data_IF_311859512581
#
_entry.id   IF_311859512581
#
_cell.length_a   1.000
_cell.length_b   1.000
_cell.length_c   1.000
_cell.angle_alpha   90.00
_cell.angle_beta   90.00
_cell.angle_gamma   90.00
#
_symmetry.space_group_name_H-M   'P 1'
#
loop_
_entity.id
_entity.type
_entity.pdbx_description
1 polymer ?
#
# COMPACT_ATOMS: atom_id res chain seq x y z
N UNK A 1 19.01 -10.83 28.21
CA UNK A 1 18.31 -9.26 27.92
C UNK A 1 17.94 -9.43 26.99
N UNK A 2 19.20 -8.32 25.90
CA UNK A 2 19.01 -8.37 24.87
C UNK A 2 19.02 -9.50 23.62
N UNK A 3 19.64 -10.36 23.89
CA UNK A 3 19.47 -11.24 22.67
C UNK A 3 18.72 -12.39 23.16
N UNK A 4 18.18 -12.73 24.06
CA UNK A 4 16.85 -13.20 23.91
C UNK A 4 15.68 -12.87 23.53
N UNK A 5 16.28 -11.25 23.55
CA UNK A 5 14.47 -10.40 23.12
C UNK A 5 14.72 -10.32 21.86
N UNK A 6 15.79 -10.19 21.16
CA UNK A 6 15.97 -10.38 19.64
C UNK A 6 15.29 -11.48 19.50
N UNK A 7 16.00 -12.94 20.17
CA UNK A 7 15.49 -14.28 19.85
C UNK A 7 13.90 -14.33 19.36
N UNK A 8 13.32 -13.94 20.76
CA UNK A 8 11.72 -13.77 21.14
C UNK A 8 10.95 -12.97 19.77
N UNK A 9 11.52 -12.04 19.53
CA UNK A 9 11.40 -11.49 18.50
C UNK A 9 11.07 -11.96 17.09
N UNK A 10 11.95 -12.72 16.69
CA UNK A 10 12.35 -13.50 15.63
C UNK A 10 11.53 -15.06 14.84
N UNK A 11 10.97 -15.00 16.35
CA UNK A 11 10.52 -15.87 16.91
C UNK A 11 8.87 -15.56 16.11
N UNK A 12 8.05 -14.73 16.86
CA UNK A 12 7.17 -14.20 16.50
C UNK A 12 7.04 -13.50 14.80
N UNK A 13 8.25 -12.84 14.43
CA UNK A 13 8.21 -12.58 13.09
C UNK A 13 7.86 -14.03 12.29
N UNK A 14 8.68 -15.15 12.32
CA UNK A 14 8.86 -16.36 11.89
C UNK A 14 7.58 -17.54 11.88
N UNK A 15 6.61 -16.68 12.73
CA UNK A 15 5.30 -17.71 13.16
C UNK A 15 4.00 -16.62 12.21
N UNK A 16 4.42 -15.60 12.07
CA UNK A 16 3.51 -14.03 11.38
C UNK A 16 3.64 -14.47 9.72
N UNK A 17 4.69 -15.07 9.73
CA UNK A 17 4.91 -15.06 7.93
C UNK A 17 4.84 -16.76 7.68
N UNK A 18 4.96 -17.31 8.58
CA UNK A 18 4.53 -18.94 8.18
C UNK A 18 3.07 -18.43 7.96
N UNK A 19 2.31 -18.00 9.03
CA UNK A 19 0.59 -17.69 9.09
C UNK A 19 0.74 -17.75 7.06
N UNK A 20 0.61 -15.67 7.05
CA UNK A 20 0.50 -15.39 5.73
C UNK A 20 1.24 -16.48 4.48
N UNK A 21 2.05 -17.40 4.60
CA UNK A 21 2.52 -17.98 3.70
C UNK A 21 1.79 -18.66 3.85
N UNK A 22 0.75 -19.80 4.34
CA UNK A 22 0.00 -20.53 4.63
C UNK A 22 -1.31 -20.20 3.75
N UNK A 23 -1.67 -18.85 4.42
CA UNK A 23 -2.92 -18.43 3.83
C UNK A 23 -2.88 -17.88 2.05
N UNK A 24 -2.00 -17.32 1.69
CA UNK A 24 -1.41 -16.97 0.16
C UNK A 24 -1.01 -18.39 -0.61
N UNK A 25 -0.98 -19.63 -0.15
CA UNK A 25 -1.23 -20.79 -0.38
C UNK A 25 -2.49 -21.15 -0.74
N UNK A 26 -3.20 -21.41 0.38
CA UNK A 26 -4.64 -21.51 0.22
C UNK A 26 -5.00 -21.05 -0.77
N UNK A 27 -5.09 -19.54 -0.77
CA UNK A 27 -5.57 -18.84 -2.01
C UNK A 27 -5.01 -19.15 -3.34
N UNK A 28 -4.36 -18.99 -3.52
CA UNK A 28 -3.49 -19.82 -4.49
C UNK A 28 -4.43 -21.07 -5.16
N UNK A 29 -4.23 -22.12 -4.46
CA UNK A 29 -5.01 -23.60 -4.81
C UNK A 29 -6.38 -23.09 -4.95
N UNK A 30 -7.23 -22.42 -4.12
CA UNK A 30 -8.69 -22.17 -4.40
C UNK A 30 -8.95 -21.44 -5.60
N UNK A 31 -7.84 -20.54 -6.09
CA UNK A 31 -7.95 -19.87 -7.63
C UNK A 31 -8.13 -20.63 -8.69
N UNK A 32 -7.19 -22.05 -8.92
CA UNK A 32 -6.86 -22.74 -9.52
C UNK A 32 -7.72 -23.53 -9.93
N UNK A 33 -8.79 -23.44 -8.81
CA UNK A 33 -9.81 -24.66 -9.21
C UNK A 33 -10.90 -24.36 -10.03
N UNK A 34 -11.11 -25.45 -11.17
CA UNK A 34 -12.42 -25.31 -12.13
C UNK A 34 -13.36 -25.20 -12.02
N UNK A 35 -14.24 -24.34 -12.57
CA UNK A 35 -15.86 -24.22 -11.71
C UNK A 35 -16.74 -25.43 -11.69
N UNK A 36 -16.34 -26.74 -12.70
CA UNK A 36 -17.08 -27.70 -12.65
C UNK A 36 -16.58 -28.44 -11.34
N UNK A 37 -15.96 -28.35 -10.59
CA UNK A 37 -15.46 -29.15 -9.35
C UNK A 37 -16.07 -28.14 -8.02
N UNK A 38 -17.17 -28.08 -8.04
CA UNK A 38 -17.81 -26.86 -7.12
C UNK A 38 -17.85 -27.73 -5.84
N UNK A 39 -17.98 -29.25 -5.45
CA UNK A 39 -17.59 -29.66 -3.87
C UNK A 39 -15.93 -29.41 -3.34
N UNK A 40 -14.81 -29.32 -4.39
CA UNK A 40 -13.64 -28.97 -4.29
C UNK A 40 -12.85 -27.56 -4.19
N UNK A 41 -13.75 -26.50 -4.40
CA UNK A 41 -13.91 -25.35 -4.40
C UNK A 41 -14.54 -25.28 -3.17
N UNK A 42 -15.74 -25.53 -3.04
CA UNK A 42 -16.35 -25.21 -1.33
C UNK A 42 -15.08 -26.11 0.09
N UNK A 43 -14.34 -26.89 -0.53
CA UNK A 43 -13.36 -27.51 0.62
C UNK A 43 -12.19 -26.57 0.59
N UNK A 44 -11.83 -25.90 -0.69
CA UNK A 44 -10.41 -25.16 0.00
C UNK A 44 -10.79 -23.45 0.17
N UNK A 45 -12.28 -23.39 -0.02
CA UNK A 45 -12.63 -22.02 0.12
C UNK A 45 -12.55 -22.20 1.99
N UNK A 46 -12.98 -23.15 2.74
CA UNK A 46 -13.49 -23.46 3.70
C UNK A 46 -11.40 -23.65 4.39
N UNK A 47 -10.98 -24.35 4.16
CA UNK A 47 -9.55 -24.62 3.89
C UNK A 47 -8.78 -23.27 4.44
N UNK A 48 -9.13 -22.16 3.15
CA UNK A 48 -8.55 -20.81 3.22
C UNK A 48 -9.17 -20.39 4.03
N UNK A 49 -10.19 -20.22 4.77
CA UNK A 49 -11.06 -19.13 5.20
C UNK A 49 -10.07 -19.45 6.76
N UNK A 50 -10.10 -20.81 7.32
CA UNK A 50 -9.15 -21.39 8.22
C UNK A 50 -7.88 -20.53 8.13
N UNK A 51 -7.32 -20.69 7.39
CA UNK A 51 -5.94 -20.09 7.16
C UNK A 51 -5.86 -18.61 7.58
N UNK A 52 -6.56 -18.45 6.88
CA UNK A 52 -7.24 -16.11 7.03
C UNK A 52 -7.18 -16.30 8.75
N UNK A 53 -8.57 -16.81 9.11
CA UNK A 53 -8.11 -17.27 10.64
C UNK A 53 -6.79 -17.52 11.21
N UNK A 54 -6.67 -17.84 11.01
CA UNK A 54 -5.23 -18.51 11.84
C UNK A 54 -3.67 -17.27 11.73
N UNK A 55 -3.68 -16.60 10.31
CA UNK A 55 -3.52 -15.06 10.23
C UNK A 55 -3.60 -14.19 11.25
N UNK A 56 -4.90 -13.49 11.33
CA UNK A 56 -5.96 -12.83 12.33
C UNK A 56 -5.03 -13.14 13.56
N UNK A 57 -5.43 -14.67 13.70
CA UNK A 57 -5.10 -15.05 15.53
C UNK A 57 -3.70 -14.68 15.47
N UNK A 58 -2.55 -15.36 14.84
CA UNK A 58 -1.04 -15.30 15.23
C UNK A 58 -0.60 -13.22 14.98
N UNK A 59 -1.66 -12.75 14.61
CA UNK A 59 -1.17 -11.21 14.75
C UNK A 59 -1.75 -10.67 15.78
N UNK A 60 -3.26 -10.69 16.18
CA UNK A 60 -3.63 -10.55 17.70
C UNK A 60 -2.56 -10.57 18.79
N UNK A 61 -2.23 -11.83 19.06
CA UNK A 61 -1.06 -12.55 19.84
C UNK A 61 -0.19 -11.78 19.42
N UNK A 62 0.43 -11.83 18.81
CA UNK A 62 1.68 -11.02 18.64
C UNK A 62 1.74 -9.49 19.16
N UNK A 63 0.77 -8.78 18.75
CA UNK A 63 -0.55 -7.92 19.20
C UNK A 63 -0.02 -7.82 20.71
N UNK A 64 -0.65 -8.83 21.66
CA UNK A 64 -0.52 -8.67 22.84
C UNK A 64 0.83 -8.99 23.72
N UNK A 65 1.44 -10.02 22.60
CA UNK A 65 3.08 -9.94 23.35
C UNK A 65 3.49 -9.00 23.33
N UNK A 66 3.00 -7.99 21.88
CA UNK A 66 4.12 -6.72 22.24
C UNK A 66 3.77 -5.52 22.82
N UNK A 67 2.66 -5.36 23.07
CA UNK A 67 1.98 -4.96 24.26
C UNK A 67 2.45 -4.96 25.95
N UNK A 68 2.64 -6.59 26.01
CA UNK A 68 2.91 -6.71 27.50
C UNK A 68 4.75 -6.32 27.98
N UNK A 69 5.41 -6.50 26.65
CA UNK A 69 6.86 -5.89 26.54
C UNK A 69 7.05 -4.45 26.72
N UNK A 70 5.93 -3.79 25.59
CA UNK A 70 6.48 -1.88 26.05
C UNK A 70 5.58 -1.55 27.58
N UNK A 71 4.89 -2.37 27.97
CA UNK A 71 4.53 -2.10 29.30
C UNK A 71 3.15 -1.37 29.05
N UNK A 72 2.88 -0.45 30.20
CA UNK A 72 0.94 0.19 30.39
C UNK A 72 1.97 2.07 29.85
N UNK A 73 1.58 2.68 29.04
CA UNK A 73 2.35 4.01 28.77
C UNK A 73 1.80 5.12 29.98
N UNK A 74 2.79 5.46 30.63
CA UNK A 74 2.61 6.16 32.13
C UNK A 74 2.28 7.34 31.16
N UNK A 75 1.66 8.42 32.56
CA UNK A 75 1.15 9.70 32.20
C UNK A 75 2.36 10.67 31.67
N UNK A 76 3.41 10.58 31.76
CA UNK A 76 4.77 10.83 31.39
C UNK A 76 4.57 10.91 29.51
N UNK A 77 4.77 9.33 29.71
CA UNK A 77 4.85 8.49 28.11
C UNK A 77 3.75 9.35 27.12
N UNK A 78 2.76 10.05 28.01
CA UNK A 78 1.49 10.15 26.96
C UNK A 78 1.82 11.91 26.91
N UNK A 79 2.25 12.20 27.66
CA UNK A 79 3.03 14.17 27.57
C UNK A 79 3.45 13.89 26.69
N UNK A 80 4.58 12.89 26.87
CA UNK A 80 6.22 13.43 25.78
C UNK A 80 5.77 12.60 24.41
N UNK A 81 4.45 11.98 23.95
CA UNK A 81 3.65 11.89 22.92
C UNK A 81 3.46 12.62 22.32
N UNK A 82 2.36 13.30 22.54
CA UNK A 82 1.57 14.76 22.74
C UNK A 82 2.52 15.70 21.93
N UNK A 83 3.93 16.18 22.84
CA UNK A 83 4.83 16.93 22.82
C UNK A 83 5.01 16.79 21.60
N UNK A 84 6.00 15.29 21.17
CA UNK A 84 6.45 15.07 19.79
C UNK A 84 5.26 15.27 18.72
N UNK A 85 3.94 14.85 18.98
CA UNK A 85 2.96 15.12 17.88
C UNK A 85 3.10 16.67 17.27
N UNK A 86 3.32 17.61 18.33
CA UNK A 86 2.83 18.77 18.12
C UNK A 86 4.02 19.35 17.38
N UNK A 87 5.25 18.85 18.04
CA UNK A 87 6.92 18.96 17.47
C UNK A 87 7.21 18.04 15.53
N UNK A 88 6.36 17.45 15.31
CA UNK A 88 5.86 16.41 13.96
C UNK A 88 6.60 17.60 13.27
N UNK A 89 6.23 18.35 12.72
CA UNK A 89 7.03 18.99 11.47
C UNK A 89 8.62 19.56 11.16
N UNK A 90 9.00 19.66 12.57
CA UNK A 90 9.93 19.82 13.00
C UNK A 90 11.47 18.41 13.04
N UNK A 91 10.72 17.25 13.61
CA UNK A 91 11.13 15.90 13.65
C UNK A 91 10.80 15.40 11.87
N UNK A 92 10.04 15.16 11.05
CA UNK A 92 9.91 15.41 10.04
C UNK A 92 11.29 16.07 9.20
N UNK A 93 11.73 16.98 9.39
CA UNK A 93 12.97 18.07 8.69
C UNK A 93 13.92 17.63 9.11
N UNK A 94 14.26 17.27 10.58
CA UNK A 94 15.73 16.79 10.99
C UNK A 94 16.68 16.10 10.02
N UNK A 95 17.85 16.62 10.18
CA UNK A 95 18.81 15.77 9.14
C UNK A 95 19.29 14.42 10.03
N UNK A 96 19.03 14.61 10.79
CA UNK A 96 19.19 13.10 11.74
C UNK A 96 17.87 12.27 11.72
N UNK A 97 17.00 12.35 10.85
CA UNK A 97 16.51 11.62 10.62
C UNK A 97 16.25 10.58 9.40
N UNK A 98 16.48 9.81 9.12
CA UNK A 98 16.46 9.03 7.85
C UNK A 98 15.17 8.38 7.24
N UNK A 99 15.53 8.10 5.89
CA UNK A 99 14.12 8.04 5.08
C UNK A 99 13.55 6.81 5.65
N UNK A 100 14.18 5.66 6.56
CA UNK A 100 13.12 4.85 6.75
C UNK A 100 12.74 5.47 8.40
N UNK A 101 13.17 5.74 8.88
CA UNK A 101 12.21 6.63 10.22
C UNK A 101 11.20 7.65 9.43
N UNK A 102 11.26 8.38 8.09
CA UNK A 102 10.31 9.39 7.96
C UNK A 102 9.45 7.68 7.19
N UNK A 103 9.65 6.84 6.82
CA UNK A 103 8.49 5.63 6.48
C UNK A 103 7.64 5.36 7.27
N UNK A 104 8.40 4.86 8.31
CA UNK A 104 8.04 4.28 10.00
C UNK A 104 7.00 5.39 10.29
N UNK A 105 6.84 6.51 10.35
CA UNK A 105 6.20 7.69 10.61
C UNK A 105 4.70 7.63 10.02
N UNK A 106 4.97 7.45 8.59
CA UNK A 106 4.09 7.63 7.93
C UNK A 106 2.88 6.39 8.28
N UNK A 107 3.96 5.04 7.85
CA UNK A 107 3.09 3.84 8.39
C UNK A 107 2.13 4.20 9.91
N UNK A 108 2.49 4.98 10.62
CA UNK A 108 1.95 5.07 12.02
C UNK A 108 0.46 5.87 11.74
N UNK A 109 0.64 6.65 10.64
CA UNK A 109 -1.03 7.21 10.68
C UNK A 109 -1.55 7.38 9.56
N UNK A 110 -1.19 6.33 8.52
CA UNK A 110 -1.58 5.44 7.59
C UNK A 110 -2.28 4.12 7.74
N UNK A 111 -3.64 4.04 7.80
CA UNK A 111 -4.20 2.86 7.34
C UNK A 111 -3.60 2.19 6.08
N UNK A 112 -4.19 2.72 5.40
CA UNK A 112 -3.94 2.23 3.71
C UNK A 112 -4.48 3.00 3.29
N UNK A 113 -3.94 2.98 1.41
CA UNK A 113 -3.63 4.06 0.64
C UNK A 113 -4.26 2.90 -0.66
N UNK A 114 -5.00 3.68 -1.55
CA UNK A 114 -5.60 3.01 -2.66
C UNK A 114 -5.83 3.69 -3.74
N UNK A 115 -5.28 3.16 -4.66
CA UNK A 115 -4.72 3.83 -6.19
C UNK A 115 -4.81 3.24 -7.19
N UNK A 116 -5.89 4.16 -8.25
CA UNK A 116 -6.49 3.47 -9.25
C UNK A 116 -6.02 4.44 -10.16
N UNK A 117 -5.49 3.58 -10.78
CA UNK A 117 -5.01 4.60 -12.33
C UNK A 117 -6.25 4.02 -13.91
N UNK A 118 -7.27 3.14 -13.34
CA UNK A 118 -7.99 3.20 -14.71
C UNK A 118 -8.97 3.46 -14.74
N UNK A 119 -9.73 5.02 -13.79
CA UNK A 119 -11.16 5.37 -13.68
C UNK A 119 -10.38 6.54 -14.77
N UNK A 120 -9.64 7.11 -15.22
CA UNK A 120 -9.25 7.95 -16.14
C UNK A 120 -7.97 8.40 -16.77
N UNK A 121 -7.86 8.44 -18.45
CA UNK A 121 -6.81 8.22 -18.85
C UNK A 121 -5.92 9.50 -18.51
N UNK A 122 -4.33 8.79 -18.15
CA UNK A 122 -3.67 10.22 -17.96
C UNK A 122 -3.74 10.26 -16.39
N UNK A 123 -4.21 9.89 -15.84
CA UNK A 123 -4.72 10.77 -14.40
C UNK A 123 -4.56 9.49 -12.98
N UNK A 124 -4.11 9.26 -12.03
CA UNK A 124 -4.24 8.65 -11.20
C UNK A 124 -5.32 9.17 -10.12
N UNK A 125 -6.22 8.28 -9.70
CA UNK A 125 -7.24 8.46 -8.47
C UNK A 125 -6.17 7.88 -6.74
N UNK A 126 -6.04 8.51 -5.94
CA UNK A 126 -5.94 8.23 -4.69
C UNK A 126 -6.54 8.14 -4.02
N UNK A 127 -6.82 7.29 -2.97
CA UNK A 127 -7.78 7.71 -1.68
C UNK A 127 -6.61 7.18 -0.09
N UNK A 128 -6.30 8.07 0.53
CA UNK A 128 -5.39 7.95 2.12
C UNK A 128 -6.60 7.66 2.87
N UNK A 129 -6.57 6.66 3.94
CA UNK A 129 -7.37 6.28 4.78
C UNK A 129 -6.36 6.09 5.96
N UNK A 130 -7.03 6.66 6.38
CA UNK A 130 -6.17 7.36 7.55
C UNK A 130 -6.43 6.65 9.01
N UNK A 131 -5.76 6.20 9.73
CA UNK A 131 -5.84 5.82 11.33
C UNK A 131 -6.90 5.96 12.36
N UNK A 132 -7.05 7.55 12.10
CA UNK A 132 -8.19 8.30 12.86
C UNK A 132 -9.44 7.83 12.37
N UNK A 133 -9.75 7.32 10.84
CA UNK A 133 -10.88 7.04 9.92
C UNK A 133 -11.26 7.95 9.49
N UNK A 134 -10.61 9.27 9.21
CA UNK A 134 -10.71 10.30 8.20
C UNK A 134 -10.10 9.20 6.58
N UNK A 135 -10.67 10.06 5.84
CA UNK A 135 -10.77 9.43 4.12
C UNK A 135 -10.07 10.77 3.50
N UNK A 136 -9.32 11.10 2.75
CA UNK A 136 -8.54 11.92 1.54
C UNK A 136 -8.73 11.37 0.37
N UNK A 137 -9.21 12.05 -0.68
CA UNK A 137 -9.31 11.50 -2.26
C UNK A 137 -8.33 13.15 -2.95
N UNK A 138 -7.48 12.36 -3.69
CA UNK A 138 -7.14 13.52 -4.96
C UNK A 138 -7.04 12.57 -6.30
N UNK A 139 -6.66 13.44 -7.18
CA UNK A 139 -6.10 13.16 -8.30
C UNK A 139 -4.54 13.60 -8.62
N UNK A 140 -3.99 12.60 -8.93
CA UNK A 140 -2.63 13.18 -9.07
C UNK A 140 -2.65 12.67 -11.05
N UNK A 141 -2.14 14.04 -12.06
CA UNK A 141 -1.73 13.72 -13.47
C UNK A 141 -0.15 12.82 -13.15
N UNK A 142 -0.90 12.27 -13.92
CA UNK A 142 0.60 10.77 -14.21
C UNK A 142 1.68 11.72 -15.72
N UNK A 143 2.84 12.03 -14.97
CA UNK A 143 4.10 12.29 -16.17
C UNK A 143 4.10 11.43 -16.96
N UNK A 144 3.78 10.73 -18.03
CA UNK A 144 3.70 9.36 -18.74
C UNK A 144 5.18 9.88 -19.81
N UNK A 145 5.77 8.80 -19.80
CA UNK A 145 7.07 9.39 -20.86
C UNK A 145 6.86 8.34 -22.45
N UNK A 146 5.44 8.14 -22.52
CA UNK A 146 5.38 7.52 -23.60
C UNK A 146 4.24 8.05 -24.36
N UNK A 147 4.18 8.04 -25.45
CA UNK A 147 2.81 8.72 -26.22
C UNK A 147 1.82 8.09 -26.04
N UNK A 148 1.37 6.16 -25.67
CA UNK A 148 0.68 5.48 -25.86
C UNK A 148 -0.71 6.06 -24.87
N UNK A 149 -0.82 7.13 -23.41
CA UNK A 149 -1.82 7.17 -22.50
C UNK A 149 -1.85 9.08 -22.87
N UNK A 150 -1.08 9.77 -23.98
CA UNK A 150 -1.77 11.05 -23.88
C UNK A 150 -3.40 11.84 -24.39
N UNK A 151 -4.07 11.59 -23.13
CA UNK A 151 -5.45 12.47 -23.10
C UNK A 151 -5.69 13.80 -23.62
N UNK A 152 -5.52 13.80 -25.33
CA UNK A 152 -5.50 15.25 -25.83
C UNK A 152 -5.67 14.81 -27.80
N UNK A 153 -6.55 13.66 -28.03
CA UNK A 153 -6.71 14.15 -29.62
C UNK A 153 -7.39 15.12 -30.13
N UNK A 154 -8.08 15.92 -29.40
CA UNK A 154 -8.75 17.12 -30.19
C UNK A 154 -7.89 18.26 -29.98
N UNK A 155 -7.16 18.27 -29.58
CA UNK A 155 -6.39 19.24 -29.65
C UNK A 155 -4.98 19.61 -31.25
N UNK A 156 -4.66 18.02 -31.32
CA UNK A 156 -3.35 18.28 -32.38
C UNK A 156 -3.98 17.70 -33.85
N UNK A 157 -5.94 18.19 -33.67
CA UNK A 157 -6.15 17.86 -35.16
C UNK A 157 -6.25 19.69 -36.15
N UNK A 158 -5.97 20.43 -34.67
CA UNK A 158 -6.33 21.44 -35.37
C UNK A 158 -5.17 22.40 -35.65
N UNK A 159 -3.72 21.98 -35.57
CA UNK A 159 -2.73 21.76 -36.38
C UNK A 159 -2.06 21.57 -37.77
N UNK A 160 -2.60 19.81 -37.97
CA UNK A 160 -2.51 19.70 -39.62
C UNK A 160 -3.26 20.35 -40.66
N UNK A 161 -4.05 21.00 -40.15
CA UNK A 161 -4.62 21.87 -41.66
C UNK A 161 -4.12 22.95 -42.11
N UNK A 162 -3.04 23.42 -41.20
CA UNK A 162 -2.01 25.26 -41.68
C UNK A 162 -0.75 24.57 -41.86
N UNK A 163 -0.40 23.48 -42.65
CA UNK A 163 1.15 22.97 -43.08
C UNK A 163 0.86 22.19 -44.46
N UNK A 164 -0.17 22.59 -45.34
CA UNK A 164 -0.27 22.25 -46.81
C UNK A 164 0.32 23.38 -47.84
N UNK A 165 1.65 23.04 -47.99
CA UNK A 165 2.57 23.69 -49.23
C UNK A 165 2.66 22.92 -50.23
N UNK A 166 1.55 23.26 -51.43
CA UNK A 166 1.30 22.56 -52.94
C UNK A 166 3.04 22.82 -53.55
N UNK A 167 3.23 21.55 -53.42
CA UNK A 167 4.66 21.38 -54.21
C UNK A 167 4.19 20.97 -55.24
N UNK A 168 4.29 22.52 -56.33
CA UNK A 168 3.96 22.62 -57.93
C UNK A 168 5.36 21.66 -58.54
N UNK A 169 5.25 21.57 -59.75
CA UNK A 169 5.50 20.30 -60.66
C UNK A 169 6.94 21.07 -61.69
N UNK A 170 7.87 19.90 -61.53
CA UNK A 170 8.48 19.49 -62.74
C UNK A 170 9.20 20.56 -63.59
N UNK A 171 10.19 20.61 -64.28
CA UNK A 171 11.23 20.29 -65.52
C UNK A 171 12.51 21.21 -65.58
N UNK A 172 13.40 20.25 -66.11
CA UNK A 172 14.17 19.99 -67.07
C UNK A 172 14.64 18.55 -67.62
#
# INVERSE_FOLDING_TARGET
MEQEEQAESKQWELRLERARYQAKRAERQYQAVEPENRLVARSLEKQWEEQLRAVETAEKEYHVWKSRRLGALTQADREAIVALGSDFPTLWQAETTTNEERKQMVRLVIREVIVDSKRAGGQVWVQINWQTGAQEQFWYQRRVSSYAVFTGTTQLRAKSSATYVPGGRSRQ
#
